data_IF_812168283636
#
_entry.id   IF_812168283636
#
_cell.length_a   1.000
_cell.length_b   1.000
_cell.length_c   1.000
_cell.angle_alpha   90.00
_cell.angle_beta   90.00
_cell.angle_gamma   90.00
#
_symmetry.space_group_name_H-M   'P 1'
#
loop_
_entity.id
_entity.type
_entity.pdbx_description
1 polymer ?
#
# COMPACT_ATOMS: atom_id res chain seq x y z
N UNK A 1 30.05 19.47 38.63
CA UNK A 1 29.41 20.27 37.49
C UNK A 1 29.83 19.47 36.09
N UNK A 2 28.91 18.95 35.20
CA UNK A 2 29.69 18.80 34.03
C UNK A 2 29.86 19.39 33.02
N UNK A 3 30.75 20.56 33.34
CA UNK A 3 31.42 21.47 32.35
C UNK A 3 29.96 22.31 31.26
N UNK A 4 29.21 21.38 31.15
CA UNK A 4 27.65 22.42 30.38
C UNK A 4 27.31 23.63 31.35
N UNK A 5 26.81 24.50 30.19
CA UNK A 5 25.99 25.59 30.63
C UNK A 5 24.48 25.66 30.39
N UNK A 6 24.03 26.30 30.82
CA UNK A 6 22.12 26.12 30.76
C UNK A 6 21.77 26.50 29.44
N UNK A 7 22.78 26.77 28.53
CA UNK A 7 22.45 27.46 26.83
C UNK A 7 23.06 26.17 26.03
N UNK A 8 23.57 25.29 26.69
CA UNK A 8 24.42 24.00 25.92
C UNK A 8 23.29 22.71 26.17
N UNK A 9 22.60 22.58 24.49
CA UNK A 9 21.76 21.53 24.09
C UNK A 9 22.45 19.92 24.59
N UNK A 10 21.86 19.01 25.67
CA UNK A 10 22.49 17.56 26.37
C UNK A 10 22.44 16.63 24.92
N UNK A 11 23.33 16.35 24.08
CA UNK A 11 23.27 15.29 23.33
C UNK A 11 23.24 13.69 23.88
N UNK A 12 23.24 12.87 23.29
CA UNK A 12 23.38 10.95 23.87
C UNK A 12 25.29 11.29 24.15
N UNK A 13 25.97 12.08 23.41
CA UNK A 13 27.38 12.18 23.69
C UNK A 13 27.55 12.01 25.08
N UNK A 14 27.04 13.60 25.49
CA UNK A 14 27.10 13.65 26.72
C UNK A 14 26.18 13.34 28.08
N UNK A 15 25.53 11.97 27.70
CA UNK A 15 25.25 11.02 28.63
C UNK A 15 26.92 10.31 29.52
N UNK A 16 27.73 9.78 28.86
CA UNK A 16 29.29 9.31 29.43
C UNK A 16 29.71 10.25 30.67
N UNK A 17 29.61 11.81 30.48
CA UNK A 17 29.69 12.90 31.32
C UNK A 17 29.13 12.47 32.55
N UNK A 18 27.75 12.48 32.46
CA UNK A 18 26.82 12.56 33.38
C UNK A 18 26.90 11.16 34.00
N UNK A 19 27.03 9.92 33.48
CA UNK A 19 27.08 8.83 33.92
C UNK A 19 28.46 8.36 34.80
N UNK A 20 29.48 8.78 34.64
CA UNK A 20 31.10 9.69 35.01
C UNK A 20 30.99 10.61 36.33
N UNK A 21 30.38 11.91 35.97
CA UNK A 21 29.78 12.17 37.76
C UNK A 21 28.94 11.58 38.45
N UNK A 22 27.96 11.23 37.94
CA UNK A 22 26.89 10.36 39.08
C UNK A 22 27.20 9.10 39.67
N UNK A 23 27.81 8.60 38.79
CA UNK A 23 28.44 7.22 39.48
C UNK A 23 27.23 5.78 38.88
N UNK A 24 26.49 6.34 37.25
CA UNK A 24 25.73 5.76 37.85
C UNK A 24 25.40 5.03 36.14
N UNK A 25 24.72 4.08 36.02
CA UNK A 25 24.24 3.79 34.16
C UNK A 25 23.05 5.08 34.05
N UNK A 26 23.44 5.66 33.14
CA UNK A 26 21.98 6.43 32.11
C UNK A 26 21.54 5.14 31.24
N UNK A 27 19.95 5.03 31.04
CA UNK A 27 19.55 4.16 29.50
C UNK A 27 18.41 5.40 29.39
N UNK A 28 18.48 5.62 27.93
CA UNK A 28 17.83 6.61 27.59
C UNK A 28 16.81 6.50 26.41
N UNK A 29 15.22 6.24 26.66
CA UNK A 29 14.72 6.21 25.73
C UNK A 29 14.06 7.12 24.55
N UNK A 30 13.59 6.77 23.57
CA UNK A 30 13.72 7.96 22.38
C UNK A 30 12.85 7.40 21.62
N UNK A 31 11.81 8.06 20.66
CA UNK A 31 10.69 7.48 19.52
C UNK A 31 12.06 8.02 18.42
N UNK A 32 11.98 7.66 17.23
CA UNK A 32 12.29 7.81 15.99
C UNK A 32 11.00 8.92 15.14
N UNK A 33 11.49 9.67 14.37
CA UNK A 33 10.83 10.22 13.37
C UNK A 33 9.91 9.64 12.47
N UNK A 34 10.02 8.29 11.89
CA UNK A 34 8.91 7.57 11.59
C UNK A 34 8.59 6.18 12.07
N UNK A 35 8.81 6.02 13.44
CA UNK A 35 8.05 4.94 14.01
C UNK A 35 7.86 5.50 15.53
N UNK A 36 6.89 5.10 16.45
CA UNK A 36 5.65 5.18 17.15
C UNK A 36 7.11 4.34 18.27
N UNK A 37 7.57 3.23 18.25
CA UNK A 37 8.61 2.61 18.97
C UNK A 37 9.32 3.07 19.61
N UNK A 38 9.17 2.95 21.13
CA UNK A 38 10.41 3.56 21.54
C UNK A 38 11.57 2.97 21.31
N UNK A 39 12.37 3.04 20.70
CA UNK A 39 14.03 3.16 21.06
C UNK A 39 14.69 3.46 22.02
N UNK A 40 16.37 2.81 22.28
CA UNK A 40 16.52 2.78 23.43
C UNK A 40 18.11 2.95 22.88
N UNK A 41 18.88 3.96 23.80
CA UNK A 41 20.35 4.48 23.79
C UNK A 41 20.74 4.07 25.17
N UNK A 42 21.96 3.37 25.23
CA UNK A 42 22.95 2.73 25.92
C UNK A 42 24.28 3.12 26.00
N UNK A 43 25.27 3.81 26.75
CA UNK A 43 26.52 3.58 26.38
C UNK A 43 27.40 2.63 26.09
N UNK A 44 28.03 2.12 25.66
CA UNK A 44 29.16 1.06 26.04
C UNK A 44 30.56 1.10 26.77
N UNK A 45 29.66 0.33 27.89
CA UNK A 45 30.82 0.79 29.34
C UNK A 45 30.20 -0.54 30.23
N UNK A 46 31.12 -0.55 31.30
CA UNK A 46 30.58 -1.61 32.19
C UNK A 46 29.16 -0.76 33.49
N UNK A 47 28.72 -1.56 33.44
CA UNK A 47 27.30 -1.53 33.65
C UNK A 47 27.31 -1.06 35.56
N UNK A 48 26.94 -0.16 35.88
CA UNK A 48 27.00 0.30 37.15
C UNK A 48 25.87 -0.49 38.41
N UNK A 49 25.76 -0.13 39.56
CA UNK A 49 25.00 -0.78 40.16
C UNK A 49 23.23 0.28 40.24
N UNK A 50 23.78 1.36 40.43
CA UNK A 50 22.50 2.53 39.80
C UNK A 50 22.29 2.38 38.44
N UNK A 51 21.36 2.84 38.17
CA UNK A 51 20.54 2.71 36.61
C UNK A 51 19.37 3.70 37.36
N UNK A 52 19.69 4.71 36.13
CA UNK A 52 18.41 5.66 35.81
C UNK A 52 18.36 5.72 34.57
N UNK A 53 16.67 5.92 34.26
CA UNK A 53 16.00 5.55 33.35
C UNK A 53 15.33 6.97 32.72
N UNK A 54 15.57 7.84 31.76
CA UNK A 54 15.37 9.21 31.40
C UNK A 54 14.47 8.54 29.73
N UNK A 55 13.75 9.42 29.39
CA UNK A 55 12.85 9.55 28.10
C UNK A 55 13.32 11.04 27.42
N UNK A 56 13.57 10.54 26.14
CA UNK A 56 13.90 12.10 25.09
C UNK A 56 12.62 12.20 24.33
N UNK A 57 12.10 13.33 24.88
CA UNK A 57 11.03 13.75 23.68
C UNK A 57 10.91 15.47 23.58
N UNK A 58 11.19 16.07 22.00
CA UNK A 58 10.76 17.21 21.98
C UNK A 58 12.11 18.27 22.34
N UNK A 59 13.51 17.04 22.40
CA UNK A 59 14.58 17.74 22.80
C UNK A 59 14.55 17.75 24.27
N UNK A 60 13.78 17.69 25.04
CA UNK A 60 13.49 17.72 26.86
C UNK A 60 13.69 16.07 27.14
N UNK A 61 14.50 15.80 28.35
CA UNK A 61 14.83 14.77 28.92
C UNK A 61 14.22 14.52 30.17
N UNK A 62 13.27 13.54 30.50
CA UNK A 62 12.06 13.26 31.20
C UNK A 62 12.29 12.20 32.08
N UNK A 63 12.38 12.22 33.52
CA UNK A 63 12.96 10.97 34.41
C UNK A 63 11.64 9.99 34.18
N UNK A 64 12.47 8.62 34.12
CA UNK A 64 11.11 7.53 34.12
C UNK A 64 11.31 6.90 35.62
N UNK A 65 10.50 7.17 36.27
CA UNK A 65 10.11 6.68 37.53
C UNK A 65 9.64 5.52 37.86
N UNK A 66 9.25 4.70 36.81
CA UNK A 66 8.77 3.52 36.72
C UNK A 66 8.65 2.87 35.31
N UNK A 67 9.95 1.93 35.22
CA UNK A 67 10.18 1.74 33.70
C UNK A 67 8.72 0.43 33.24
N UNK A 68 8.35 -0.65 34.05
CA UNK A 68 7.39 -1.00 33.38
C UNK A 68 5.97 -0.50 32.87
N UNK A 69 5.90 0.62 34.00
CA UNK A 69 4.40 1.31 33.65
C UNK A 69 4.90 2.24 32.09
N UNK A 70 6.00 2.65 32.19
CA UNK A 70 6.77 3.65 30.91
C UNK A 70 6.39 2.83 29.53
N UNK A 71 6.94 1.13 29.49
CA UNK A 71 7.08 0.57 28.76
C UNK A 71 5.65 0.21 27.97
N UNK A 72 5.05 -0.89 29.22
CA UNK A 72 3.71 -1.56 28.95
C UNK A 72 3.55 -2.70 29.69
N UNK A 73 4.70 -3.81 29.05
CA UNK A 73 4.64 -5.18 29.24
C UNK A 73 4.58 -5.42 30.61
N UNK A 74 3.94 -6.86 30.51
CA UNK A 74 3.94 -7.04 32.32
C UNK A 74 5.16 -7.84 32.66
N UNK A 75 6.40 -7.50 32.46
CA UNK A 75 7.76 -7.82 32.44
C UNK A 75 8.34 -6.78 31.74
N UNK A 76 9.71 -6.79 32.42
CA UNK A 76 10.85 -5.97 31.65
C UNK A 76 12.29 -6.66 32.46
N UNK A 77 13.02 -6.77 31.61
CA UNK A 77 14.44 -7.18 31.64
C UNK A 77 15.14 -6.35 32.24
N UNK A 78 15.94 -7.05 33.39
CA UNK A 78 16.81 -6.12 34.24
C UNK A 78 18.34 -6.12 33.73
N UNK A 79 18.33 -6.80 33.07
CA UNK A 79 20.04 -7.12 32.27
C UNK A 79 19.58 -5.97 30.74
N UNK A 80 18.64 -6.12 29.88
CA UNK A 80 18.68 -5.42 28.62
C UNK A 80 17.35 -4.48 28.75
N UNK A 81 16.64 -4.26 29.74
CA UNK A 81 15.67 -3.13 30.01
C UNK A 81 14.23 -3.19 28.33
N UNK A 82 14.43 -4.30 28.05
CA UNK A 82 13.38 -4.53 26.98
C UNK A 82 12.19 -5.34 27.80
N UNK A 83 10.95 -4.24 27.69
CA UNK A 83 9.94 -5.05 28.15
C UNK A 83 8.95 -6.42 27.38
N UNK A 84 9.37 -7.80 27.47
CA UNK A 84 8.16 -8.91 27.18
C UNK A 84 6.77 -9.24 27.96
N UNK A 85 6.24 -10.45 26.99
CA UNK A 85 5.05 -10.65 27.11
C UNK A 85 5.48 -12.17 28.38
N UNK A 86 5.89 -12.47 28.19
CA UNK A 86 6.52 -13.97 28.85
C UNK A 86 7.83 -14.31 29.37
N UNK A 87 7.83 -14.43 30.55
CA UNK A 87 9.39 -14.81 31.57
C UNK A 87 10.09 -16.06 30.31
N UNK A 88 9.18 -16.73 29.52
CA UNK A 88 9.51 -17.96 28.62
C UNK A 88 10.01 -17.82 27.34
N UNK A 89 10.04 -16.11 27.19
CA UNK A 89 10.12 -15.90 25.60
C UNK A 89 11.45 -14.91 25.34
N UNK A 90 11.84 -14.14 26.29
CA UNK A 90 13.15 -13.31 26.24
C UNK A 90 14.12 -13.92 26.43
N UNK A 91 14.77 -13.52 25.85
CA UNK A 91 16.37 -13.96 25.75
C UNK A 91 17.66 -12.61 25.60
N UNK A 92 18.05 -12.30 26.18
CA UNK A 92 19.29 -11.57 26.52
C UNK A 92 20.48 -11.93 26.98
N UNK A 93 21.84 -11.21 26.74
CA UNK A 93 23.23 -11.68 26.83
C UNK A 93 23.10 -12.03 28.83
N UNK A 94 22.25 -11.22 29.15
CA UNK A 94 22.59 -11.94 30.23
C UNK A 94 20.86 -12.17 31.48
N UNK A 95 20.20 -12.64 30.89
CA UNK A 95 18.63 -12.90 30.75
C UNK A 95 18.34 -14.47 29.78
N UNK A 96 17.99 -15.87 30.43
CA UNK A 96 18.07 -17.37 29.76
C UNK A 96 16.62 -17.64 30.49
N UNK A 97 15.99 -17.60 29.40
CA UNK A 97 14.32 -18.24 29.23
C UNK A 97 14.21 -19.62 29.71
N UNK A 98 15.85 -20.31 29.34
CA UNK A 98 15.65 -21.51 29.62
C UNK A 98 15.69 -22.05 31.27
N UNK A 99 16.58 -21.76 32.02
CA UNK A 99 16.91 -21.79 32.87
C UNK A 99 16.44 -20.81 34.23
N UNK A 100 16.04 -19.61 33.94
CA UNK A 100 15.52 -18.52 34.94
C UNK A 100 17.13 -17.80 35.45
N UNK A 101 18.07 -18.46 35.62
CA UNK A 101 19.10 -18.34 36.64
C UNK A 101 20.05 -16.72 35.66
N UNK A 102 20.25 -15.40 37.07
CA UNK A 102 20.65 -14.64 36.73
C UNK A 102 22.04 -14.31 36.72
N UNK A 103 22.68 -15.63 36.64
CA UNK A 103 23.92 -15.95 36.44
C UNK A 103 24.11 -16.70 35.25
N UNK A 104 23.39 -16.62 34.86
CA UNK A 104 23.08 -17.55 32.97
C UNK A 104 23.58 -16.50 32.02
N UNK A 105 24.97 -16.10 32.02
CA UNK A 105 24.83 -15.25 30.53
C UNK A 105 25.61 -16.21 29.28
N UNK A 106 25.26 -15.31 28.04
CA UNK A 106 25.37 -15.68 26.54
C UNK A 106 27.53 -15.81 26.60
N UNK A 107 28.37 -14.85 27.73
CA UNK A 107 29.47 -14.75 27.69
C UNK A 107 30.38 -16.40 27.53
N UNK A 108 29.94 -17.50 28.21
CA UNK A 108 30.20 -18.60 28.58
C UNK A 108 29.28 -19.76 27.47
N UNK A 109 28.90 -19.36 26.58
CA UNK A 109 28.15 -20.05 25.75
C UNK A 109 28.73 -21.27 25.11
N UNK A 110 28.16 -22.41 25.36
CA UNK A 110 28.56 -24.01 25.04
C UNK A 110 27.57 -24.91 24.87
N UNK A 111 26.54 -24.67 23.52
CA UNK A 111 25.21 -24.84 23.88
C UNK A 111 24.75 -26.72 23.89
N UNK A 112 23.64 -26.85 24.73
CA UNK A 112 23.44 -28.46 24.86
C UNK A 112 22.16 -28.34 24.85
N UNK A 113 21.63 -29.47 23.72
CA UNK A 113 20.03 -29.70 23.50
C UNK A 113 19.91 -30.46 23.94
N UNK A 114 18.86 -29.97 25.03
CA UNK A 114 17.69 -30.67 25.59
C UNK A 114 17.16 -31.75 25.08
N UNK A 115 17.12 -33.31 25.02
CA UNK A 115 16.51 -34.03 24.47
C UNK A 115 14.97 -33.89 24.74
N UNK A 116 14.45 -34.22 26.13
CA UNK A 116 13.38 -34.06 27.47
C UNK A 116 12.18 -33.10 27.05
N UNK A 117 12.55 -32.23 27.09
CA UNK A 117 12.43 -30.44 26.73
C UNK A 117 12.52 -29.94 25.48
N UNK A 118 13.07 -30.38 24.92
CA UNK A 118 13.62 -30.35 23.25
C UNK A 118 14.11 -28.58 23.45
N UNK A 119 14.27 -28.33 24.01
CA UNK A 119 15.15 -26.54 24.41
C UNK A 119 16.60 -27.02 24.03
N UNK A 120 17.09 -25.39 23.73
CA UNK A 120 18.93 -25.53 24.05
C UNK A 120 19.07 -24.43 25.02
N UNK A 121 20.14 -24.96 26.02
CA UNK A 121 20.68 -24.62 27.24
C UNK A 121 21.63 -23.98 26.44
N UNK A 122 22.29 -22.90 27.51
CA UNK A 122 23.49 -22.06 26.33
C UNK A 122 24.65 -22.70 27.06
N UNK A 123 24.98 -23.87 28.71
CA UNK A 123 25.73 -24.05 29.22
C UNK A 123 25.24 -25.66 29.51
N UNK A 124 26.42 -26.18 29.86
CA UNK A 124 26.27 -27.26 31.32
C UNK A 124 25.83 -26.83 32.33
N UNK A 125 26.28 -25.82 33.38
CA UNK A 125 25.49 -25.49 33.58
C UNK A 125 24.22 -25.11 33.48
N UNK A 126 23.88 -24.14 32.88
CA UNK A 126 22.36 -24.03 32.58
C UNK A 126 21.21 -25.54 32.38
N UNK A 127 21.76 -26.51 31.80
CA UNK A 127 20.95 -27.67 31.37
C UNK A 127 20.82 -28.67 33.26
N UNK A 128 22.29 -28.08 33.52
CA UNK A 128 21.80 -28.95 35.13
C UNK A 128 20.65 -28.10 36.16
N UNK A 129 20.78 -26.67 35.91
CA UNK A 129 19.79 -25.57 36.69
C UNK A 129 18.33 -25.85 36.20
N UNK A 130 18.43 -25.50 34.74
CA UNK A 130 16.66 -25.64 34.75
C UNK A 130 16.56 -27.03 34.82
N UNK A 131 16.97 -28.15 35.05
CA UNK A 131 16.57 -29.88 35.44
C UNK A 131 16.32 -29.35 37.13
N UNK A 132 17.07 -28.55 37.60
CA UNK A 132 17.03 -28.71 39.23
C UNK A 132 15.27 -27.94 39.70
N UNK A 133 14.79 -29.03 40.74
CA UNK A 133 13.43 -28.62 40.73
C UNK A 133 13.44 -27.32 42.18
N UNK A 134 12.29 -26.80 41.98
CA UNK A 134 12.28 -25.70 42.60
C UNK A 134 10.91 -25.51 43.43
N UNK A 135 11.07 -24.88 44.62
CA UNK A 135 9.33 -24.57 45.17
C UNK A 135 8.67 -23.80 44.80
N UNK A 136 7.39 -23.98 44.28
CA UNK A 136 6.80 -22.93 43.56
C UNK A 136 5.29 -22.55 44.49
N UNK A 137 4.33 -21.89 44.05
CA UNK A 137 3.15 -21.55 44.89
C UNK A 137 2.09 -22.72 45.45
N UNK A 138 2.51 -23.78 44.74
CA UNK A 138 1.57 -25.02 45.11
C UNK A 138 2.55 -26.38 44.72
N UNK A 139 3.50 -26.83 44.58
CA UNK A 139 3.93 -27.23 43.30
C UNK A 139 5.27 -27.43 43.69
N UNK A 140 6.83 -28.59 43.65
CA UNK A 140 7.60 -28.71 43.29
C UNK A 140 8.01 -28.90 41.83
N UNK A 141 8.65 -28.36 41.37
CA UNK A 141 8.44 -28.83 39.83
C UNK A 141 10.04 -28.18 38.97
N UNK A 142 10.43 -28.41 38.18
CA UNK A 142 11.69 -27.48 37.43
C UNK A 142 11.55 -27.26 36.15
N UNK A 143 11.82 -26.15 35.70
CA UNK A 143 11.59 -25.35 34.79
C UNK A 143 11.87 -26.56 33.60
N UNK A 144 11.96 -27.08 33.32
CA UNK A 144 12.37 -28.25 32.16
C UNK A 144 10.96 -28.95 32.05
N UNK A 145 10.29 -29.31 33.36
CA UNK A 145 9.11 -30.52 33.18
C UNK A 145 7.97 -29.37 33.25
N UNK A 146 7.57 -27.81 33.12
CA UNK A 146 6.81 -27.13 32.96
C UNK A 146 6.81 -26.50 31.42
N UNK A 147 7.68 -26.39 31.29
CA UNK A 147 8.16 -25.68 29.97
C UNK A 147 8.86 -26.74 28.90
N UNK A 148 7.93 -27.06 27.49
CA UNK A 148 8.25 -27.53 26.70
C UNK A 148 8.60 -26.58 25.35
N UNK A 149 9.12 -26.93 24.39
CA UNK A 149 9.67 -26.80 23.00
C UNK A 149 8.78 -28.14 21.97
N UNK A 150 8.03 -27.82 21.12
CA UNK A 150 7.48 -29.09 20.13
C UNK A 150 8.62 -29.21 19.08
N UNK A 151 8.20 -30.73 18.43
CA UNK A 151 9.47 -30.42 17.66
C UNK A 151 8.81 -29.76 16.22
N UNK A 152 7.46 -30.22 16.34
CA UNK A 152 6.42 -29.63 14.74
C UNK A 152 6.50 -28.45 14.37
N UNK A 153 5.80 -27.67 15.91
CA UNK A 153 5.41 -26.37 15.44
C UNK A 153 6.62 -24.98 15.45
N UNK A 154 7.87 -25.66 16.39
CA UNK A 154 8.70 -24.73 16.87
C UNK A 154 8.78 -24.49 18.10
N UNK A 155 7.35 -24.05 18.57
CA UNK A 155 6.83 -23.42 19.77
C UNK A 155 7.00 -23.71 21.14
N UNK A 156 7.28 -23.12 22.34
CA UNK A 156 7.17 -22.91 23.94
C UNK A 156 5.81 -23.26 23.79
N UNK A 157 5.48 -24.21 24.71
CA UNK A 157 4.67 -24.29 25.79
C UNK A 157 4.59 -24.52 27.28
N UNK A 158 3.16 -24.33 27.88
CA UNK A 158 3.23 -24.86 29.57
C UNK A 158 2.83 -26.34 29.83
N UNK A 159 3.33 -26.84 30.80
CA UNK A 159 2.90 -27.94 30.61
C UNK A 159 2.65 -28.79 32.26
N UNK A 160 1.35 -27.83 32.83
CA UNK A 160 0.93 -27.99 34.66
C UNK A 160 1.43 -29.54 34.72
N UNK A 161 1.70 -29.71 35.89
CA UNK A 161 1.57 -31.09 37.08
C UNK A 161 0.22 -31.83 36.57
N UNK A 162 -0.66 -31.07 36.97
CA UNK A 162 -1.99 -32.15 36.70
C UNK A 162 -2.67 -32.17 35.28
N UNK A 163 -1.76 -31.90 34.66
CA UNK A 163 -2.36 -32.86 32.70
C UNK A 163 -0.81 -33.23 31.80
N UNK A 164 0.23 -33.74 33.13
CA UNK A 164 0.99 -34.49 32.56
C UNK A 164 0.62 -35.44 31.31
N UNK A 165 -0.83 -36.26 31.26
CA UNK A 165 -1.18 -36.87 29.82
C UNK A 165 -1.55 -35.98 28.72
N UNK A 166 -1.72 -34.58 28.83
CA UNK A 166 -2.40 -33.52 27.73
C UNK A 166 -1.19 -33.75 26.97
N UNK A 167 -1.08 -34.30 25.94
CA UNK A 167 -0.02 -33.61 24.81
C UNK A 167 -0.62 -32.19 24.17
N UNK A 168 0.62 -31.93 23.53
CA UNK A 168 0.58 -30.58 22.93
C UNK A 168 0.05 -30.55 21.63
N UNK A 169 -1.16 -29.75 21.38
CA UNK A 169 -2.10 -29.79 19.86
C UNK A 169 -1.48 -28.36 19.41
N UNK A 170 -0.55 -29.22 18.18
CA UNK A 170 -0.21 -27.58 17.48
C UNK A 170 -1.25 -26.86 17.01
N UNK A 171 -1.21 -25.67 17.00
CA UNK A 171 -2.23 -24.83 16.51
C UNK A 171 -1.65 -24.92 14.67
N UNK A 172 -2.82 -25.38 14.22
CA UNK A 172 -2.91 -24.32 12.85
C UNK A 172 -2.44 -23.50 12.26
N UNK A 173 -1.41 -23.71 11.38
CA UNK A 173 -0.38 -22.16 11.02
C UNK A 173 -1.68 -21.97 10.29
N UNK A 174 -1.93 -20.70 10.18
CA UNK A 174 -2.50 -19.89 9.01
C UNK A 174 -1.78 -18.95 8.10
N UNK A 175 -2.12 -19.05 6.94
CA UNK A 175 -1.15 -17.48 6.00
C UNK A 175 -1.46 -16.30 6.78
N UNK A 176 -0.49 -16.04 7.25
CA UNK A 176 -0.49 -14.21 7.54
C UNK A 176 -1.76 -13.22 6.05
N UNK A 177 -1.46 -13.88 5.26
CA UNK A 177 -1.91 -13.10 3.33
C UNK A 177 -3.55 -13.49 3.09
N UNK A 178 -3.53 -14.50 3.12
CA UNK A 178 -5.33 -15.09 2.73
C UNK A 178 -5.60 -15.64 3.95
N UNK A 179 -5.17 -16.36 5.38
CA UNK A 179 -5.64 -16.82 6.27
C UNK A 179 -6.25 -18.16 6.17
N UNK A 180 -5.84 -18.77 5.47
CA UNK A 180 -6.58 -20.33 4.95
C UNK A 180 -5.50 -20.95 5.51
N UNK A 181 -5.80 -21.99 5.89
CA UNK A 181 -5.11 -23.58 6.92
C UNK A 181 -3.98 -24.06 5.86
N UNK A 182 -2.61 -23.65 6.49
CA UNK A 182 -1.23 -24.12 6.08
C UNK A 182 -1.11 -25.60 6.46
N UNK A 183 -0.93 -26.21 5.80
CA UNK A 183 -0.35 -27.96 5.81
C UNK A 183 0.20 -27.88 6.93
N UNK A 184 0.49 -28.82 8.20
CA UNK A 184 1.16 -29.46 8.99
C UNK A 184 2.99 -29.43 8.27
N UNK A 185 3.90 -29.30 8.76
CA UNK A 185 4.90 -29.47 7.77
C UNK A 185 5.44 -30.71 7.57
N UNK A 186 4.86 -31.89 7.59
CA UNK A 186 4.96 -33.52 7.54
C UNK A 186 4.12 -33.96 6.82
N UNK A 187 3.61 -33.46 5.71
CA UNK A 187 2.94 -33.95 4.19
C UNK A 187 4.25 -33.95 2.95
N UNK A 188 4.87 -35.73 2.48
CA UNK A 188 5.84 -35.85 2.04
C UNK A 188 5.54 -34.85 0.64
N UNK A 189 4.36 -34.84 0.40
CA UNK A 189 3.81 -33.97 -1.08
C UNK A 189 3.85 -32.16 -0.97
N UNK A 190 5.29 -32.07 -1.19
CA UNK A 190 5.66 -30.77 -0.67
C UNK A 190 5.01 -29.70 -1.74
N UNK A 191 3.41 -29.62 -1.43
CA UNK A 191 2.43 -28.48 -1.88
C UNK A 191 3.25 -27.11 -0.96
N UNK A 192 4.11 -26.12 -1.18
CA UNK A 192 4.32 -25.14 -0.95
C UNK A 192 3.20 -24.12 -1.28
N UNK A 193 2.35 -23.43 0.04
CA UNK A 193 1.10 -22.50 -0.25
C UNK A 193 1.99 -21.06 -0.96
N UNK A 194 1.71 -21.04 -2.22
CA UNK A 194 2.31 -19.91 -2.74
C UNK A 194 0.97 -18.81 -2.91
N UNK A 195 0.87 -18.42 -1.73
CA UNK A 195 0.21 -16.93 -1.36
C UNK A 195 0.88 -15.69 -1.14
N UNK A 196 1.86 -14.98 -2.53
CA UNK A 196 2.50 -14.03 -2.88
C UNK A 196 1.38 -12.54 -2.45
N UNK A 197 0.71 -12.62 -2.76
CA UNK A 197 -0.74 -11.38 -3.19
C UNK A 197 -1.29 -11.11 -1.97
N UNK A 198 -1.43 -10.01 -1.28
CA UNK A 198 -2.94 -9.70 -0.20
C UNK A 198 -4.01 -9.45 -1.16
N UNK A 199 -4.86 -10.27 -0.99
CA UNK A 199 -6.02 -10.12 -1.76
C UNK A 199 -7.07 -9.07 -0.58
N UNK A 200 -7.06 -7.25 -0.80
CA UNK A 200 -7.83 -6.85 -0.13
C UNK A 200 -8.65 -7.03 -0.43
N UNK A 201 -9.94 -6.89 0.61
CA UNK A 201 -11.09 -6.59 1.33
C UNK A 201 -12.30 -6.75 -0.17
N UNK A 202 -12.98 -7.00 -0.88
CA UNK A 202 -13.40 -6.67 -1.60
C UNK A 202 -14.40 -5.49 -1.56
N UNK A 203 -14.19 -4.05 -1.67
CA UNK A 203 -14.69 -2.83 -1.52
C UNK A 203 -16.15 -3.38 -2.05
N UNK A 204 -17.34 -3.44 -0.97
CA UNK A 204 -18.44 -3.64 -0.92
C UNK A 204 -19.31 -2.29 -1.35
N UNK A 205 -18.53 -1.01 -1.55
CA UNK A 205 -19.34 0.40 -1.36
C UNK A 205 -18.47 0.59 -2.74
N UNK A 206 -18.51 0.80 -3.66
CA UNK A 206 -17.93 1.20 -4.70
C UNK A 206 -18.64 2.92 -4.82
N UNK A 207 -17.96 3.91 -4.91
CA UNK A 207 -17.92 5.10 -4.65
C UNK A 207 -18.32 5.58 -6.02
N UNK A 208 -19.60 6.08 -6.15
CA UNK A 208 -20.00 6.57 -7.00
C UNK A 208 -19.62 7.99 -7.48
N UNK A 209 -18.76 8.89 -6.72
CA UNK A 209 -17.57 9.62 -7.23
C UNK A 209 -16.76 9.51 -8.21
N UNK A 210 -16.67 7.81 -8.80
CA UNK A 210 -16.10 7.87 -9.89
C UNK A 210 -16.31 7.69 -11.41
N UNK A 211 -15.50 8.74 -12.13
CA UNK A 211 -15.97 9.66 -13.35
C UNK A 211 -14.78 9.21 -14.21
N UNK A 212 -15.27 8.65 -15.39
CA UNK A 212 -14.58 8.32 -16.72
C UNK A 212 -14.81 9.22 -17.83
N UNK A 213 -13.89 9.59 -18.00
CA UNK A 213 -14.09 10.36 -19.56
C UNK A 213 -13.27 10.52 -20.37
N UNK A 214 -13.43 10.85 -21.79
CA UNK A 214 -12.64 11.06 -23.34
C UNK A 214 -13.28 12.32 -23.95
N UNK A 215 -12.25 13.05 -24.24
CA UNK A 215 -12.10 13.94 -25.49
C UNK A 215 -12.00 13.52 -27.02
N UNK A 216 -12.58 14.16 -27.35
CA UNK A 216 -12.81 14.13 -29.10
C UNK A 216 -12.29 15.70 -29.36
N UNK A 217 -11.53 15.72 -30.71
CA UNK A 217 -10.67 16.75 -30.79
C UNK A 217 -10.70 16.88 -32.45
N UNK A 218 -10.69 17.91 -32.87
CA UNK A 218 -10.36 18.72 -34.56
C UNK A 218 -8.98 19.10 -34.50
N UNK A 219 -8.06 19.09 -35.34
CA UNK A 219 -7.29 19.85 -35.11
C UNK A 219 -7.31 21.25 -35.87
N UNK A 220 -7.01 22.51 -35.32
CA UNK A 220 -6.69 23.78 -35.87
C UNK A 220 -5.58 23.95 -36.68
N UNK A 221 -5.93 24.81 -37.53
CA UNK A 221 -5.31 25.33 -38.85
C UNK A 221 -3.53 25.65 -37.99
N UNK A 222 -3.46 25.98 -36.93
CA UNK A 222 -2.25 25.69 -36.27
C UNK A 222 -1.46 24.74 -35.44
N UNK A 223 -2.38 23.55 -35.91
CA UNK A 223 -2.15 22.28 -35.40
C UNK A 223 -2.06 21.83 -33.88
N UNK A 224 -3.27 22.86 -33.35
CA UNK A 224 -3.36 22.70 -31.84
C UNK A 224 -4.97 22.16 -32.01
N UNK A 225 -5.14 20.89 -31.37
CA UNK A 225 -6.18 20.29 -30.55
C UNK A 225 -7.06 21.16 -30.19
N UNK A 226 -8.08 21.16 -30.58
CA UNK A 226 -9.65 21.98 -29.96
C UNK A 226 -10.80 21.13 -29.45
N UNK A 227 -11.13 20.71 -28.36
CA UNK A 227 -12.54 20.01 -28.13
C UNK A 227 -13.38 20.13 -28.51
N UNK A 228 -13.98 19.27 -29.51
CA UNK A 228 -15.52 19.41 -30.09
C UNK A 228 -16.62 18.42 -29.32
N UNK A 229 -15.97 17.49 -28.63
CA UNK A 229 -17.04 16.86 -27.63
C UNK A 229 -16.01 16.14 -26.90
N UNK A 230 -17.25 16.06 -25.41
CA UNK A 230 -16.38 15.15 -24.13
C UNK A 230 -17.65 14.33 -23.68
N UNK A 231 -17.49 13.26 -23.66
CA UNK A 231 -17.97 12.24 -23.07
C UNK A 231 -17.66 11.78 -21.58
N UNK A 232 -18.60 11.23 -20.90
CA UNK A 232 -18.47 10.96 -19.38
C UNK A 232 -19.52 9.76 -19.38
N UNK A 233 -18.95 8.91 -18.36
CA UNK A 233 -19.35 8.05 -17.99
C UNK A 233 -19.24 7.40 -16.60
N UNK A 234 -20.33 7.68 -15.31
CA UNK A 234 -19.97 7.20 -14.12
C UNK A 234 -19.67 5.88 -14.04
N UNK A 235 -19.24 5.41 -12.49
CA UNK A 235 -19.52 3.49 -12.54
C UNK A 235 -20.85 2.76 -12.32
N UNK A 236 -21.46 4.02 -11.90
CA UNK A 236 -22.99 3.36 -11.93
C UNK A 236 -23.58 3.43 -13.22
N UNK A 237 -22.91 4.10 -14.46
CA UNK A 237 -23.34 3.62 -15.49
C UNK A 237 -24.45 4.82 -16.36
N UNK A 238 -23.95 6.00 -15.30
CA UNK A 238 -24.74 7.34 -15.81
C UNK A 238 -23.83 8.19 -16.93
N UNK A 239 -24.21 8.76 -18.19
CA UNK A 239 -23.59 9.53 -19.60
C UNK A 239 -24.13 10.39 -19.52
N UNK A 240 -23.00 11.54 -19.13
CA UNK A 240 -23.18 12.86 -19.55
C UNK A 240 -22.66 13.36 -21.21
N UNK A 241 -22.74 14.09 -21.96
CA UNK A 241 -22.29 14.41 -23.24
C UNK A 241 -22.35 15.83 -23.34
N UNK A 242 -21.36 16.56 -23.66
CA UNK A 242 -21.26 18.53 -24.17
C UNK A 242 -20.82 18.13 -25.51
N UNK A 243 -21.17 19.05 -26.48
CA UNK A 243 -20.95 19.35 -27.74
C UNK A 243 -20.52 20.86 -27.81
N UNK A 244 -19.47 20.97 -28.69
CA UNK A 244 -19.09 22.27 -29.18
C UNK A 244 -18.10 22.66 -28.46
N UNK A 245 -16.87 23.48 -28.95
CA UNK A 245 -15.62 24.19 -28.93
C UNK A 245 -15.77 24.12 -27.36
N UNK A 246 -17.21 24.90 -26.57
CA UNK A 246 -16.74 25.32 -25.34
C UNK A 246 -17.31 23.93 -24.34
N UNK A 247 -16.77 22.66 -24.77
CA UNK A 247 -17.26 21.60 -24.08
C UNK A 247 -16.39 21.29 -22.85
N UNK A 248 -15.26 21.25 -23.06
CA UNK A 248 -14.20 21.84 -21.73
C UNK A 248 -14.85 22.52 -20.40
N UNK A 249 -15.43 23.81 -21.19
CA UNK A 249 -15.78 24.85 -20.51
C UNK A 249 -17.30 24.31 -19.37
N UNK A 250 -17.99 23.76 -20.66
CA UNK A 250 -19.04 22.98 -19.95
C UNK A 250 -19.18 21.76 -18.82
N UNK A 251 -17.81 21.24 -19.12
CA UNK A 251 -17.01 19.90 -18.45
C UNK A 251 -17.27 20.76 -17.04
N UNK A 252 -16.24 22.08 -17.16
CA UNK A 252 -15.72 22.49 -15.46
C UNK A 252 -16.78 23.19 -15.01
N UNK A 253 -18.50 23.47 -15.45
CA UNK A 253 -19.38 24.17 -14.70
C UNK A 253 -20.09 22.98 -14.40
N UNK A 254 -20.18 22.06 -15.32
CA UNK A 254 -21.29 20.78 -14.69
C UNK A 254 -20.03 20.16 -13.57
N UNK A 255 -19.13 19.95 -13.25
CA UNK A 255 -18.77 18.98 -12.23
C UNK A 255 -18.03 19.72 -11.03
N UNK A 256 -17.71 21.23 -11.57
CA UNK A 256 -17.15 21.61 -10.02
C UNK A 256 -18.81 21.96 -9.42
N UNK A 257 -19.24 21.17 -8.47
CA UNK A 257 -20.41 21.27 -7.91
C UNK A 257 -20.52 20.73 -6.44
N UNK A 258 -21.02 20.66 -6.16
CA UNK A 258 -20.73 20.33 -4.13
C UNK A 258 -20.99 18.70 -3.95
N UNK A 259 -21.94 18.32 -5.53
CA UNK A 259 -22.36 16.66 -4.90
C UNK A 259 -21.08 16.28 -5.67
N UNK A 260 -20.33 16.50 -6.32
CA UNK A 260 -18.92 15.62 -6.84
C UNK A 260 -17.86 16.24 -6.11
N UNK A 261 -17.86 16.61 -4.78
CA UNK A 261 -16.44 17.02 -3.95
C UNK A 261 -16.10 16.18 -3.85
N UNK A 262 -14.51 15.82 -3.87
CA UNK A 262 -13.72 14.67 -3.68
C UNK A 262 -13.49 13.65 -4.74
N UNK A 263 -14.27 14.00 -6.42
CA UNK A 263 -14.48 13.21 -7.19
C UNK A 263 -13.12 12.74 -7.92
N UNK A 264 -13.01 11.56 -8.45
CA UNK A 264 -11.82 11.08 -9.50
C UNK A 264 -12.33 10.86 -10.53
N UNK A 265 -11.39 11.74 -11.75
CA UNK A 265 -12.06 11.91 -12.87
C UNK A 265 -10.94 11.11 -13.47
N UNK A 266 -11.30 10.12 -14.43
CA UNK A 266 -10.10 9.23 -15.21
C UNK A 266 -10.26 8.98 -16.55
N UNK A 267 -9.04 9.46 -17.32
CA UNK A 267 -8.79 9.35 -19.07
C UNK A 267 -7.93 8.01 -19.25
N UNK A 268 -8.10 7.69 -20.09
CA UNK A 268 -7.47 6.68 -20.82
C UNK A 268 -6.27 7.27 -21.88
N UNK A 269 -4.46 7.32 -21.09
CA UNK A 269 -3.88 8.30 -21.81
C UNK A 269 -3.76 9.72 -21.52
N UNK A 270 -4.54 10.54 -20.70
CA UNK A 270 -4.97 11.31 -20.47
C UNK A 270 -3.52 12.39 -20.08
N UNK A 271 -2.24 11.97 -19.86
CA UNK A 271 -1.20 12.56 -19.90
C UNK A 271 -0.79 12.97 -20.90
N UNK A 272 -0.89 12.47 -22.14
CA UNK A 272 -0.31 12.52 -23.12
C UNK A 272 -1.50 13.40 -24.11
N UNK A 273 -2.90 13.71 -23.14
CA UNK A 273 -3.85 14.42 -24.29
C UNK A 273 -4.59 15.26 -23.33
N UNK A 274 -5.57 14.25 -22.90
CA UNK A 274 -7.02 14.75 -22.56
C UNK A 274 -6.83 15.63 -21.11
N UNK A 275 -5.57 15.85 -20.10
CA UNK A 275 -5.66 16.63 -19.02
C UNK A 275 -5.01 17.73 -19.61
N UNK A 276 -4.15 18.36 -20.79
CA UNK A 276 -4.08 19.23 -21.29
C UNK A 276 -5.19 20.09 -21.47
N UNK A 277 -6.54 19.70 -22.11
CA UNK A 277 -7.83 20.27 -22.37
C UNK A 277 -8.65 20.91 -21.42
N UNK A 278 -8.39 20.34 -20.46
CA UNK A 278 -8.73 20.50 -19.00
C UNK A 278 -8.37 21.28 -18.24
N UNK A 279 -7.06 21.12 -18.46
CA UNK A 279 -5.93 22.34 -17.61
C UNK A 279 -6.17 23.66 -18.37
N UNK A 280 -5.96 24.05 -19.57
CA UNK A 280 -6.25 24.96 -20.44
C UNK A 280 -7.30 25.41 -20.29
N UNK A 281 -8.94 24.67 -19.92
CA UNK A 281 -10.18 25.31 -19.90
C UNK A 281 -10.39 25.94 -18.00
N UNK A 282 -9.38 25.71 -17.25
CA UNK A 282 -9.19 25.76 -15.92
C UNK A 282 -8.28 27.09 -16.14
N UNK A 283 -7.41 27.39 -16.62
CA UNK A 283 -6.18 28.29 -16.67
C UNK A 283 -6.82 29.49 -17.34
N UNK A 284 -7.83 29.38 -18.12
CA UNK A 284 -8.96 30.59 -18.78
C UNK A 284 -9.78 31.21 -17.77
N UNK A 285 -10.14 30.09 -17.30
CA UNK A 285 -11.25 30.67 -16.18
C UNK A 285 -10.51 31.12 -14.87
N UNK A 286 -9.33 31.27 -14.86
CA UNK A 286 -8.57 31.56 -13.85
C UNK A 286 -8.43 30.67 -12.52
N UNK A 287 -8.57 29.68 -12.51
CA UNK A 287 -8.50 28.34 -12.03
C UNK A 287 -6.92 27.29 -11.93
N UNK A 288 -6.19 27.46 -10.72
CA UNK A 288 -5.06 27.25 -11.01
C UNK A 288 -5.07 25.85 -10.15
N UNK A 289 -4.95 24.68 -10.96
CA UNK A 289 -4.80 23.56 -10.76
C UNK A 289 -3.18 22.99 -9.77
N UNK A 290 -3.44 21.81 -8.53
CA UNK A 290 -1.99 21.36 -8.37
C UNK A 290 -1.78 20.10 -9.00
N UNK A 291 -0.27 20.28 -9.58
CA UNK A 291 0.30 19.47 -10.97
C UNK A 291 1.00 18.15 -10.16
N UNK A 292 1.13 16.55 -10.57
CA UNK A 292 2.20 16.02 -10.18
C UNK A 292 3.09 15.13 -11.82
N UNK A 293 3.93 15.69 -11.96
CA UNK A 293 4.63 15.79 -13.25
C UNK A 293 5.44 14.18 -13.29
N UNK A 294 5.54 13.83 -14.50
CA UNK A 294 6.38 12.57 -15.27
C UNK A 294 6.95 12.92 -16.36
N UNK A 295 8.58 13.66 -15.91
CA UNK A 295 8.95 14.34 -17.19
C UNK A 295 8.36 15.98 -17.45
N UNK A 296 8.01 15.88 -18.45
CA UNK A 296 7.42 16.40 -19.35
C UNK A 296 5.97 16.49 -19.24
N UNK A 297 5.13 15.27 -18.45
CA UNK A 297 3.81 15.02 -18.88
C UNK A 297 2.90 15.00 -17.50
N UNK A 298 1.79 15.29 -17.82
CA UNK A 298 0.75 15.74 -16.33
C UNK A 298 -0.14 14.04 -16.46
N UNK A 299 0.76 13.52 -15.15
CA UNK A 299 -0.14 12.05 -14.71
C UNK A 299 -1.13 12.35 -14.13
N UNK A 300 -1.15 13.50 -13.24
CA UNK A 300 -2.02 13.67 -12.30
C UNK A 300 -2.52 15.29 -11.94
N UNK A 301 -3.46 15.63 -11.80
CA UNK A 301 -3.67 16.79 -11.52
C UNK A 301 -5.00 17.31 -10.08
N UNK A 302 -5.08 17.98 -9.42
CA UNK A 302 -6.09 18.37 -8.67
C UNK A 302 -6.61 19.93 -8.72
N UNK A 303 -8.03 19.71 -8.83
CA UNK A 303 -8.39 21.10 -8.30
C UNK A 303 -8.89 21.00 -6.48
N UNK A 304 -8.10 22.11 -6.28
CA UNK A 304 -8.02 22.18 -4.79
C UNK A 304 -9.48 22.65 -4.26
N UNK A 305 -10.21 23.92 -4.63
CA UNK A 305 -11.44 23.98 -4.57
C UNK A 305 -12.31 23.11 -4.06
N UNK A 306 -12.36 21.90 -4.85
CA UNK A 306 -13.59 21.04 -4.88
C UNK A 306 -12.75 19.44 -4.33
N UNK A 307 -11.51 19.29 -4.33
CA UNK A 307 -10.80 18.05 -4.39
C UNK A 307 -10.98 17.08 -4.49
N UNK A 308 -10.99 17.79 -6.67
CA UNK A 308 -11.16 17.21 -7.22
C UNK A 308 -9.89 16.89 -7.80
N UNK A 309 -9.73 14.87 -8.45
CA UNK A 309 -8.62 14.33 -8.84
C UNK A 309 -8.57 13.65 -10.43
N UNK A 310 -7.54 14.12 -10.70
CA UNK A 310 -7.57 14.01 -12.67
C UNK A 310 -6.73 12.99 -12.70
N UNK A 311 -7.12 11.60 -13.30
CA UNK A 311 -5.93 10.71 -13.36
C UNK A 311 -5.75 10.53 -14.69
N UNK A 312 -4.40 10.00 -14.77
CA UNK A 312 -3.92 9.32 -16.16
C UNK A 312 -3.53 7.52 -16.28
N UNK A 313 -5.01 6.71 -16.12
CA UNK A 313 -5.15 5.35 -16.48
C UNK A 313 -4.11 4.58 -17.05
N UNK A 314 -3.31 5.50 -18.04
CA UNK A 314 -2.49 4.76 -18.90
C UNK A 314 -1.26 4.49 -18.28
N UNK A 315 -0.74 5.17 -17.62
CA UNK A 315 0.59 5.11 -16.38
C UNK A 315 -0.01 3.97 -14.98
N UNK A 316 -1.02 3.30 -15.16
CA UNK A 316 -1.23 2.25 -13.99
C UNK A 316 -1.69 1.05 -15.25
N UNK A 317 -2.46 1.04 -16.21
CA UNK A 317 -2.93 -0.19 -17.00
C UNK A 317 -1.75 0.19 -18.25
N UNK A 318 -0.62 -0.49 -18.76
CA UNK A 318 0.54 0.24 -20.22
C UNK A 318 -0.07 -1.11 -21.44
N UNK A 319 -1.48 -0.53 -21.52
CA UNK A 319 -1.97 -1.22 -23.00
C UNK A 319 -2.91 -0.51 -23.16
N UNK A 320 -3.03 -0.61 -24.90
CA UNK A 320 -4.00 0.48 -25.43
C UNK A 320 -5.83 -0.26 -25.25
N UNK A 321 -6.30 1.01 -25.17
CA UNK A 321 -7.35 1.12 -24.18
C UNK A 321 -8.14 -0.44 -25.17
N UNK A 322 -8.11 -0.14 -26.25
CA UNK A 322 -8.60 -1.43 -27.48
C UNK A 322 -8.23 -3.12 -27.12
N UNK A 323 -7.12 -3.27 -26.28
CA UNK A 323 -6.22 -4.06 -26.22
C UNK A 323 -7.20 -4.51 -24.32
N UNK A 324 -7.13 -3.86 -23.89
CA UNK A 324 -8.01 -4.21 -22.45
C UNK A 324 -9.70 -5.56 -22.26
N UNK A 325 -9.93 -5.75 -22.96
CA UNK A 325 -11.26 -6.74 -22.99
C UNK A 325 -10.93 -7.52 -22.89
N UNK A 326 -9.95 -8.07 -24.37
CA UNK A 326 -9.44 -9.27 -24.33
C UNK A 326 -8.48 -9.60 -23.37
N UNK A 327 -7.80 -8.50 -22.60
CA UNK A 327 -6.50 -8.97 -21.14
C UNK A 327 -7.28 -8.95 -20.25
N UNK A 328 -8.43 -8.52 -19.84
CA UNK A 328 -9.12 -8.71 -18.71
C UNK A 328 -10.35 -9.85 -18.77
N UNK A 329 -10.24 -10.93 -19.78
CA UNK A 329 -11.55 -11.66 -20.26
C UNK A 329 -12.83 -11.35 -20.54
N UNK A 330 -13.21 -9.66 -20.88
CA UNK A 330 -14.53 -9.71 -21.12
C UNK A 330 -14.51 -9.90 -22.65
N UNK A 331 -15.70 -10.87 -23.40
CA UNK A 331 -16.16 -10.78 -24.54
C UNK A 331 -16.00 -9.27 -25.33
N UNK A 332 -16.18 -9.68 -26.52
CA UNK A 332 -15.59 -8.25 -27.34
C UNK A 332 -16.42 -7.62 -27.59
N UNK A 333 -16.77 -6.04 -26.76
CA UNK A 333 -17.14 -4.99 -26.96
C UNK A 333 -16.08 -3.84 -27.82
N UNK A 334 -16.38 -4.17 -29.49
CA UNK A 334 -15.51 -3.84 -30.43
C UNK A 334 -15.72 -2.17 -30.21
N UNK A 335 -14.76 -1.28 -29.64
CA UNK A 335 -14.76 -0.08 -30.91
C UNK A 335 -15.23 0.09 -31.64
N UNK A 336 -16.08 1.19 -32.33
CA UNK A 336 -16.81 1.38 -33.55
C UNK A 336 -15.12 2.16 -34.22
N UNK A 337 -15.31 2.37 -35.63
CA UNK A 337 -14.60 3.24 -36.70
C UNK A 337 -14.73 4.57 -36.25
N UNK A 338 -13.77 5.55 -36.40
CA UNK A 338 -14.49 7.30 -36.32
C UNK A 338 -13.53 7.70 -37.30
N UNK A 339 -13.45 8.61 -38.20
CA UNK A 339 -13.33 9.47 -39.29
C UNK A 339 -12.51 10.65 -38.62
N UNK A 340 -11.46 10.34 -37.26
CA UNK A 340 -10.28 11.38 -36.66
C UNK A 340 -10.14 12.58 -37.62
N UNK A 341 -9.69 11.80 -38.77
CA UNK A 341 -8.87 13.18 -39.67
C UNK A 341 -10.00 13.68 -40.80
N UNK A 342 -11.24 13.15 -40.57
CA UNK A 342 -12.29 14.34 -41.04
C UNK A 342 -13.18 15.52 -39.43
N UNK A 343 -12.55 15.41 -39.02
CA UNK A 343 -12.79 16.26 -37.71
C UNK A 343 -12.25 17.66 -38.19
N UNK A 344 -13.11 18.75 -38.65
CA UNK A 344 -12.88 19.80 -38.76
C UNK A 344 -13.94 21.36 -38.42
N UNK A 345 -14.13 22.44 -38.06
CA UNK A 345 -14.81 23.14 -37.75
C UNK A 345 -15.92 23.18 -38.71
N UNK A 346 -15.61 23.30 -39.85
CA UNK A 346 -16.73 23.17 -40.97
C UNK A 346 -17.55 21.80 -41.00
N UNK A 347 -16.76 20.72 -40.52
CA UNK A 347 -17.31 19.64 -40.74
C UNK A 347 -18.31 19.32 -39.48
N UNK A 348 -17.96 19.73 -38.59
CA UNK A 348 -18.76 19.99 -37.10
C UNK A 348 -20.50 19.75 -37.46
N UNK A 349 -20.91 19.88 -38.36
CA UNK A 349 -22.43 20.27 -38.89
C UNK A 349 -22.63 19.77 -40.09
N UNK A 350 -21.45 18.69 -40.58
CA UNK A 350 -21.86 17.83 -41.90
C UNK A 350 -22.90 16.76 -41.91
N UNK A 351 -23.77 16.73 -43.07
CA UNK A 351 -24.33 16.13 -43.59
C UNK A 351 -24.68 15.57 -44.77
N UNK A 352 -23.85 14.27 -45.08
CA UNK A 352 -23.53 14.15 -46.36
C UNK A 352 -23.70 12.34 -46.76
N UNK A 353 -22.51 12.34 -48.34
CA UNK A 353 -21.56 10.64 -48.06
C UNK A 353 -20.84 10.40 -46.76
N UNK A 354 -20.61 9.34 -46.96
CA UNK A 354 -19.12 8.64 -45.99
C UNK A 354 -18.28 9.14 -46.36
N UNK A 355 -17.45 9.86 -45.34
CA UNK A 355 -15.79 10.22 -45.10
C UNK A 355 -15.13 9.39 -46.13
N UNK A 356 -14.16 9.15 -46.89
CA UNK A 356 -13.63 8.38 -47.78
C UNK A 356 -12.30 7.48 -46.48
N UNK A 357 -11.55 6.38 -46.88
CA UNK A 357 -11.31 5.66 -45.77
C UNK A 357 -10.42 6.23 -45.29
N UNK A 358 -9.42 6.58 -46.02
CA UNK A 358 -7.93 7.30 -45.45
C UNK A 358 -8.27 8.45 -44.25
N UNK A 359 -9.55 8.73 -43.87
CA UNK A 359 -10.16 9.26 -42.78
C UNK A 359 -9.96 8.69 -41.90
N UNK A 360 -10.05 7.53 -41.36
CA UNK A 360 -10.05 6.75 -40.35
C UNK A 360 -8.90 6.27 -39.86
N UNK A 361 -7.23 6.92 -40.56
CA UNK A 361 -6.79 6.60 -39.96
C UNK A 361 -6.00 5.26 -40.19
N UNK A 362 -6.37 4.84 -41.41
CA UNK A 362 -6.12 3.16 -42.21
C UNK A 362 -4.50 2.44 -41.76
N UNK A 363 -3.96 3.81 -42.17
CA UNK A 363 -2.69 3.71 -41.89
C UNK A 363 -1.96 2.89 -40.46
N UNK A 364 -2.21 3.25 -39.69
CA UNK A 364 -1.95 2.64 -38.07
C UNK A 364 -2.59 1.43 -37.45
N UNK A 365 -3.38 1.28 -38.87
CA UNK A 365 -4.62 -0.47 -38.59
C UNK A 365 -3.31 -1.49 -38.79
N UNK A 366 -3.75 -3.02 -38.39
CA UNK A 366 -3.23 -3.67 -38.80
C UNK A 366 -3.55 -4.31 -39.57
N UNK A 367 -2.96 -5.74 -40.29
CA UNK A 367 -3.50 -6.45 -41.70
C UNK A 367 -5.12 -7.04 -40.97
N UNK A 368 -5.36 -7.49 -40.13
CA UNK A 368 -6.44 -8.20 -39.85
C UNK A 368 -7.57 -6.83 -38.97
N UNK A 369 -7.32 -5.72 -38.70
CA UNK A 369 -7.76 -4.75 -38.29
C UNK A 369 -8.43 -4.04 -39.64
N UNK A 370 -7.41 -3.92 -40.88
CA UNK A 370 -7.78 -3.60 -42.19
C UNK A 370 -9.49 -4.54 -42.49
N UNK A 371 -8.81 -5.66 -42.27
CA UNK A 371 -9.91 -6.44 -43.52
C UNK A 371 -11.16 -5.95 -42.48
N UNK A 372 -11.02 -5.84 -41.39
CA UNK A 372 -12.25 -5.86 -40.46
C UNK A 372 -12.89 -4.54 -40.98
N UNK A 373 -12.01 -3.34 -41.12
CA UNK A 373 -12.57 -2.07 -41.29
C UNK A 373 -12.86 -2.09 -42.67
N UNK A 374 -12.66 -2.34 -43.87
CA UNK A 374 -13.26 -2.76 -45.18
C UNK A 374 -14.33 -3.49 -45.05
N UNK A 375 -14.92 -4.27 -44.94
CA UNK A 375 -15.97 -5.37 -44.16
C UNK A 375 -17.09 -4.44 -43.28
N UNK A 376 -16.91 -3.64 -42.95
CA UNK A 376 -17.83 -2.31 -42.27
C UNK A 376 -18.02 -1.40 -43.26
N UNK A 377 -16.92 -0.91 -44.03
CA UNK A 377 -17.19 0.29 -44.12
C UNK A 377 -17.93 -0.11 -46.08
N UNK A 378 -17.76 -0.62 -46.05
CA UNK A 378 -18.82 -1.48 -47.30
C UNK A 378 -20.36 -1.29 -47.31
N UNK A 379 -20.50 -1.85 -46.06
CA UNK A 379 -21.62 -1.58 -45.27
C UNK A 379 -22.35 -0.17 -45.47
N UNK A 380 -21.44 0.29 -45.23
CA UNK A 380 -22.13 1.98 -44.82
C UNK A 380 -21.93 3.29 -45.89
N UNK A 381 -21.21 2.65 -46.66
CA UNK A 381 -20.03 3.80 -47.35
C UNK A 381 -21.26 4.31 -48.40
N UNK A 382 -22.36 3.86 -49.16
CA UNK A 382 -23.55 4.51 -49.81
C UNK A 382 -24.17 5.33 -48.98
N UNK A 383 -24.26 5.12 -47.50
CA UNK A 383 -25.36 5.42 -46.70
C UNK A 383 -25.04 7.21 -46.57
N UNK A 384 -25.93 7.94 -45.63
CA UNK A 384 -25.67 9.48 -45.52
C UNK A 384 -24.96 9.45 -44.05
N UNK A 385 -23.40 10.03 -44.07
CA UNK A 385 -23.25 10.66 -42.66
C UNK A 385 -23.76 11.90 -42.38
N UNK A 386 -24.17 11.53 -40.82
CA UNK A 386 -24.41 12.86 -40.09
C UNK A 386 -23.45 13.05 -38.99
N UNK A 387 -22.41 13.87 -39.08
CA UNK A 387 -20.91 13.67 -38.15
C UNK A 387 -21.73 13.61 -36.50
N UNK A 388 -22.21 14.69 -36.15
CA UNK A 388 -22.75 14.89 -34.86
C UNK A 388 -23.17 13.44 -34.61
N UNK A 389 -23.89 12.83 -35.06
CA UNK A 389 -24.99 11.50 -34.86
C UNK A 389 -23.89 10.55 -34.83
N UNK A 390 -22.75 10.53 -35.54
CA UNK A 390 -21.80 9.46 -35.14
C UNK A 390 -21.10 9.33 -34.68
N UNK A 391 -20.41 10.94 -34.21
CA UNK A 391 -19.66 11.55 -33.26
C UNK A 391 -20.26 10.94 -31.57
N UNK A 392 -21.56 10.71 -31.18
CA UNK A 392 -22.62 10.63 -30.11
C UNK A 392 -22.33 9.07 -29.95
N UNK A 393 -22.57 8.50 -31.20
CA UNK A 393 -22.54 7.30 -31.58
C UNK A 393 -21.41 6.34 -31.16
N UNK A 394 -20.52 6.89 -31.31
CA UNK A 394 -18.59 6.40 -31.71
C UNK A 394 -18.42 6.94 -29.92
N UNK A 395 -18.77 7.38 -29.20
CA UNK A 395 -18.47 7.71 -27.59
C UNK A 395 -19.72 7.01 -27.16
N UNK A 396 -20.95 6.73 -27.15
CA UNK A 396 -21.50 5.89 -26.58
C UNK A 396 -20.91 4.69 -26.66
N UNK A 397 -20.41 3.83 -27.57
CA UNK A 397 -19.73 2.54 -27.72
C UNK A 397 -18.79 2.78 -27.10
N UNK A 398 -17.52 3.65 -27.03
CA UNK A 398 -16.29 3.76 -26.01
C UNK A 398 -16.11 4.13 -24.72
N UNK A 399 -17.71 4.70 -24.36
CA UNK A 399 -18.27 4.65 -22.81
C UNK A 399 -18.77 2.88 -22.60
N UNK A 400 -19.15 2.28 -23.15
CA UNK A 400 -19.29 1.12 -23.09
C UNK A 400 -18.00 -0.22 -23.49
N UNK A 401 -17.15 0.43 -24.05
CA UNK A 401 -15.73 -0.50 -24.56
C UNK A 401 -14.67 -0.41 -23.71
N UNK A 402 -14.97 0.34 -22.35
CA UNK A 402 -13.83 0.32 -21.23
C UNK A 402 -14.51 -0.84 -19.95
N UNK A 403 -14.64 -1.96 -20.49
CA UNK A 403 -14.97 -3.34 -19.32
C UNK A 403 -14.07 -3.01 -18.44
N UNK A 404 -13.08 -2.36 -17.72
CA UNK A 404 -11.97 -2.53 -17.01
C UNK A 404 -12.24 -1.23 -16.05
N UNK A 405 -13.56 -0.76 -16.11
CA UNK A 405 -13.58 0.57 -15.43
C UNK A 405 -13.45 0.04 -13.52
N UNK A 406 -14.24 -1.12 -13.36
CA UNK A 406 -13.78 -1.73 -12.27
C UNK A 406 -12.55 -1.73 -11.93
N UNK A 407 -11.75 -2.25 -12.09
CA UNK A 407 -10.45 -2.70 -12.40
C UNK A 407 -9.36 -1.37 -12.27
N UNK A 408 -9.74 -0.41 -12.92
CA UNK A 408 -9.42 0.46 -12.55
C UNK A 408 -9.42 1.75 -11.75
N UNK A 409 -10.80 1.53 -11.09
CA UNK A 409 -11.09 2.17 -9.71
C UNK A 409 -10.47 1.73 -8.43
N UNK A 410 -9.89 0.10 -8.58
CA UNK A 410 -9.62 -0.55 -7.31
C UNK A 410 -7.94 -0.30 -7.52
N UNK A 411 -7.50 -0.22 -8.84
CA UNK A 411 -5.67 0.45 -8.31
C UNK A 411 -5.55 1.52 -8.22
N UNK A 412 -6.35 2.72 -8.45
CA UNK A 412 -6.30 4.04 -8.37
C UNK A 412 -6.67 4.33 -6.63
N UNK A 413 -8.05 3.52 -6.57
CA UNK A 413 -8.23 4.09 -4.58
C UNK A 413 -7.02 3.51 -3.67
N UNK A 414 -6.09 2.51 -4.42
CA UNK A 414 -4.72 1.80 -4.00
C UNK A 414 -3.55 2.50 -3.49
N UNK A 415 -3.37 3.56 -4.32
CA UNK A 415 -2.22 5.14 -3.57
C UNK A 415 -2.52 5.62 -3.26
N UNK A 416 -3.94 5.99 -2.95
CA UNK A 416 -4.34 7.70 -2.37
C UNK A 416 -4.14 7.34 -0.91
N UNK A 417 -3.99 5.75 -0.70
CA UNK A 417 -4.11 5.33 0.90
C UNK A 417 -2.64 4.84 0.93
N UNK A 418 -1.60 5.31 0.87
CA UNK A 418 -0.27 5.78 0.39
C UNK A 418 0.57 6.62 0.54
#
# INVERSE_FOLDING_TARGET
MVGLTDQTAVTFNDIVKFEESLKCTIVVFYRGDKDRTHCKFQTEGPKRDKTVFLFLFKNHYYGIKNLKGFLGPPYVCEHCYTGYSSQWSHSCTGHCYVCLDPSCTLDEFKPIFCKDCNKTCRTAGCHSRHKKQTQRSSDIASNHDLHKKCVDCQLSYYTPKSSADKTHKCAVKKCKTCKEKLPSASTADGEKHLCYIRVLPKETEHNDNIVFYDFETMAGADGVHAPFLVSIKTLAGEIWVSEGTDCALQFLTHFRRPKLKNATFIAHNAKGFDSYLIINAMLEQGLKPSLIMQGSKVIYFTDQDFGQKYIDSLSYLSMRLAAMPKALGFEDKIKGYFPHSFSSKANLSYIGPYPPAHCYGIERMTTDEKSDFFTWYETVRTGTFNFQKQARLYCKKCGHSCPGSHFISERVSRRDRS
#
